data_IF_526869214827
#
_entry.id   IF_526869214827
#
_cell.length_a   1.000
_cell.length_b   1.000
_cell.length_c   1.000
_cell.angle_alpha   90.00
_cell.angle_beta   90.00
_cell.angle_gamma   90.00
#
_symmetry.space_group_name_H-M   'P 1'
#
loop_
_entity.id
_entity.type
_entity.pdbx_description
1 polymer ?
#
# COMPACT_ATOMS: atom_id res chain seq x y z
N UNK A 1 -17.19 -1.74 3.29
CA UNK A 1 -18.14 -2.75 2.67
C UNK A 1 -17.54 -4.28 2.04
N UNK A 2 -18.28 -4.99 2.24
CA UNK A 2 -16.77 -6.85 1.95
C UNK A 2 -18.01 -7.79 2.12
N UNK A 3 -17.34 -8.85 1.89
CA UNK A 3 -17.56 -10.17 1.67
C UNK A 3 -18.28 -10.67 2.84
N UNK A 4 -18.96 -10.71 3.49
CA UNK A 4 -19.16 -11.43 4.87
C UNK A 4 -20.19 -12.50 5.07
N UNK A 5 -19.16 -13.68 5.65
CA UNK A 5 -19.70 -15.42 5.63
C UNK A 5 -20.06 -15.78 7.39
N UNK A 6 -20.59 -16.53 7.52
CA UNK A 6 -20.70 -16.87 9.00
C UNK A 6 -20.79 -18.81 8.66
N UNK A 7 -19.77 -19.33 9.59
CA UNK A 7 -19.30 -20.30 9.66
C UNK A 7 -20.63 -21.07 11.45
N UNK A 8 -21.57 -21.81 11.24
CA UNK A 8 -22.12 -21.85 12.64
C UNK A 8 -21.95 -23.75 12.57
N UNK A 9 -20.79 -23.70 13.73
CA UNK A 9 -20.30 -25.14 14.05
C UNK A 9 -20.50 -25.84 15.34
N UNK A 10 -20.37 -26.89 14.84
CA UNK A 10 -20.65 -27.70 16.80
C UNK A 10 -20.17 -27.17 17.82
N UNK A 11 -20.64 -27.03 18.89
CA UNK A 11 -19.62 -26.28 20.20
C UNK A 11 -17.84 -27.30 19.66
N UNK A 12 -17.24 -26.55 19.58
CA UNK A 12 -15.58 -27.10 19.69
C UNK A 12 -14.88 -26.58 20.88
N UNK A 13 -13.91 -27.55 20.99
CA UNK A 13 -12.84 -26.93 21.69
C UNK A 13 -11.60 -25.80 20.85
N UNK A 14 -11.99 -24.73 22.11
CA UNK A 14 -11.34 -23.83 20.92
C UNK A 14 -9.65 -24.20 20.17
N UNK A 15 -8.88 -25.07 20.90
CA UNK A 15 -8.00 -25.29 20.72
C UNK A 15 -8.01 -25.91 19.72
N UNK A 16 -8.45 -26.87 19.30
CA UNK A 16 -8.75 -27.76 18.53
C UNK A 16 -9.45 -27.11 16.70
N UNK A 17 -9.96 -25.83 17.27
CA UNK A 17 -10.19 -24.88 15.84
C UNK A 17 -9.08 -24.12 15.66
N UNK A 18 -8.17 -23.54 16.59
CA UNK A 18 -7.38 -22.87 16.25
C UNK A 18 -5.97 -23.60 15.17
N UNK A 19 -5.71 -24.93 15.76
CA UNK A 19 -4.90 -25.41 15.21
C UNK A 19 -5.09 -26.03 13.91
N UNK A 20 -6.51 -26.09 13.27
CA UNK A 20 -7.15 -26.26 12.47
C UNK A 20 -6.90 -24.76 11.30
N UNK A 21 -7.09 -23.77 11.81
CA UNK A 21 -6.84 -22.37 11.35
C UNK A 21 -5.92 -22.26 11.08
N UNK A 22 -4.57 -22.40 11.61
CA UNK A 22 -3.19 -22.42 11.27
C UNK A 22 -2.88 -23.63 10.61
N UNK A 23 -3.16 -24.61 10.54
CA UNK A 23 -3.32 -25.64 9.14
C UNK A 23 -3.78 -25.33 8.15
N UNK A 24 -4.51 -24.39 7.16
CA UNK A 24 -5.38 -23.65 6.81
C UNK A 24 -4.33 -22.61 5.70
N UNK A 25 -3.64 -21.85 7.05
CA UNK A 25 -2.28 -21.13 6.60
C UNK A 25 -2.41 -19.61 6.94
N UNK A 26 -3.86 -19.81 8.19
CA UNK A 26 -3.83 -18.51 8.87
C UNK A 26 -2.90 -17.78 10.00
N UNK A 27 -2.56 -16.96 9.91
CA UNK A 27 -1.70 -16.46 11.31
C UNK A 27 -2.41 -15.34 12.02
N UNK A 28 -2.22 -15.86 13.46
CA UNK A 28 -3.08 -14.72 14.56
C UNK A 28 -2.14 -13.45 14.60
N UNK A 29 -3.68 -12.85 14.59
CA UNK A 29 -3.35 -11.02 14.62
C UNK A 29 -3.95 -10.71 15.94
N UNK A 30 -4.63 -11.21 17.18
CA UNK A 30 -4.82 -11.25 18.47
C UNK A 30 -5.88 -12.22 18.45
N UNK A 31 -6.12 -12.40 19.93
CA UNK A 31 -7.22 -13.49 20.79
C UNK A 31 -8.45 -13.43 19.88
N UNK A 32 -8.63 -14.56 18.83
CA UNK A 32 -9.52 -15.05 18.40
C UNK A 32 -9.75 -14.15 16.96
N UNK A 33 -8.71 -13.25 16.64
CA UNK A 33 -9.04 -13.14 14.91
C UNK A 33 -7.62 -13.27 14.27
N UNK A 34 -7.76 -13.64 12.73
CA UNK A 34 -6.91 -14.67 12.27
C UNK A 34 -6.80 -13.81 10.89
N UNK A 35 -5.58 -13.47 10.34
CA UNK A 35 -5.27 -13.66 8.80
C UNK A 35 -4.71 -14.24 7.34
N UNK A 36 -5.32 -14.45 6.71
CA UNK A 36 -4.82 -14.83 5.70
C UNK A 36 -4.48 -14.60 4.89
N UNK A 37 -2.73 -14.42 4.68
CA UNK A 37 -2.12 -13.21 3.11
C UNK A 37 -1.27 -14.53 3.09
N UNK A 38 -0.77 -14.25 1.38
CA UNK A 38 0.23 -14.87 0.97
C UNK A 38 0.61 -14.00 -0.17
N UNK A 39 2.03 -13.80 -0.26
CA UNK A 39 2.72 -13.33 -1.19
C UNK A 39 2.95 -14.23 -2.53
N UNK A 40 1.63 -14.61 -3.32
CA UNK A 40 1.80 -15.13 -4.32
C UNK A 40 1.42 -14.79 -5.36
N UNK A 41 2.33 -13.93 -5.81
CA UNK A 41 2.76 -12.97 -7.33
C UNK A 41 1.64 -12.27 -7.43
N UNK A 42 1.33 -11.55 -6.38
CA UNK A 42 0.21 -10.45 -6.32
C UNK A 42 -0.98 -10.69 -6.67
N UNK A 43 -1.33 -12.37 -6.59
CA UNK A 43 -2.72 -12.57 -6.40
C UNK A 43 -3.68 -12.23 -5.65
N UNK A 44 -3.00 -12.25 -4.60
CA UNK A 44 -3.99 -11.71 -3.14
C UNK A 44 -3.82 -10.07 -2.65
N UNK A 45 -5.20 -9.78 -3.38
CA UNK A 45 -4.68 -8.21 -2.73
C UNK A 45 -5.18 -7.78 -1.62
N UNK A 46 -5.64 -8.55 -0.80
CA UNK A 46 -6.15 -8.27 0.38
C UNK A 46 -6.05 -9.29 1.25
N UNK A 47 -5.44 -9.27 3.03
CA UNK A 47 -6.15 -10.73 3.47
C UNK A 47 -7.35 -11.14 3.89
N UNK A 48 -7.72 -12.36 3.85
CA UNK A 48 -9.33 -12.90 4.39
C UNK A 48 -9.07 -12.70 5.73
N UNK A 49 -10.29 -12.23 6.31
CA UNK A 49 -10.51 -12.24 7.69
C UNK A 49 -10.79 -13.19 8.46
N UNK A 50 -10.31 -13.92 9.87
CA UNK A 50 -11.37 -15.13 9.99
C UNK A 50 -11.59 -14.26 11.69
N UNK A 51 -12.61 -14.57 12.22
CA UNK A 51 -12.68 -14.35 14.14
C UNK A 51 -13.72 -15.07 14.31
N UNK A 52 -13.41 -15.95 15.93
CA UNK A 52 -14.35 -16.94 16.36
C UNK A 52 -14.89 -16.35 17.57
N UNK A 53 -16.21 -17.05 17.35
CA UNK A 53 -17.20 -15.82 18.50
C UNK A 53 -17.55 -17.83 19.17
N UNK A 54 -17.34 -17.94 20.66
CA UNK A 54 -17.16 -18.99 20.94
C UNK A 54 -18.38 -18.46 22.54
N UNK A 55 -19.15 -17.03 22.65
CA UNK A 55 -20.13 -16.95 23.45
C UNK A 55 -21.39 -17.79 23.78
N UNK A 56 -21.89 -18.64 22.18
CA UNK A 56 -22.54 -19.19 22.78
C UNK A 56 -22.64 -20.89 23.27
N UNK A 57 -23.00 -21.29 24.13
CA UNK A 57 -22.92 -22.58 24.34
C UNK A 57 -22.97 -23.78 23.47
N UNK A 58 -23.92 -23.72 23.00
CA UNK A 58 -24.15 -25.04 21.91
C UNK A 58 -23.59 -25.02 20.38
N UNK A 59 -23.23 -23.69 20.01
CA UNK A 59 -22.16 -23.54 18.96
C UNK A 59 -21.15 -22.39 18.64
N UNK A 60 -20.62 -22.80 18.10
CA UNK A 60 -19.22 -22.02 17.65
C UNK A 60 -19.37 -21.11 16.21
N UNK A 61 -19.56 -19.90 16.40
CA UNK A 61 -19.76 -19.15 14.90
C UNK A 61 -18.50 -18.38 14.64
N UNK A 62 -18.07 -18.59 13.56
CA UNK A 62 -16.90 -18.38 12.81
C UNK A 62 -17.23 -17.13 11.38
N UNK A 63 -17.00 -16.10 12.19
CA UNK A 63 -17.21 -15.19 11.12
C UNK A 63 -15.93 -15.03 9.43
N UNK A 64 -15.95 -14.88 8.67
CA UNK A 64 -14.82 -14.50 7.48
C UNK A 64 -15.45 -13.41 6.49
N UNK A 65 -14.64 -12.69 6.58
CA UNK A 65 -14.66 -11.15 5.40
C UNK A 65 -13.53 -11.22 4.94
N UNK A 66 -13.75 -11.03 3.88
CA UNK A 66 -13.00 -9.90 2.48
C UNK A 66 -13.21 -8.74 1.98
N UNK A 67 -12.34 -8.18 1.78
CA UNK A 67 -12.81 -6.79 1.42
C UNK A 67 -13.83 -6.25 0.25
N UNK A 68 -14.68 -6.01 -0.73
CA UNK A 68 -15.19 -5.68 -1.73
C UNK A 68 -14.31 -5.06 -2.59
N UNK A 69 -12.68 -5.26 -2.45
CA UNK A 69 -11.89 -4.92 -3.38
C UNK A 69 -11.02 -5.86 -3.82
N UNK A 70 -11.66 -7.18 -3.28
CA UNK A 70 -10.40 -8.22 -3.23
C UNK A 70 -10.29 -8.75 -5.06
N UNK A 71 -9.56 -9.74 -5.03
CA UNK A 71 -9.33 -10.77 -6.03
C UNK A 71 -9.94 -11.90 -6.35
N UNK A 72 -10.22 -12.44 -7.33
CA UNK A 72 -11.05 -13.61 -7.08
C UNK A 72 -10.15 -15.47 -6.59
N UNK A 73 -9.11 -14.82 -6.14
CA UNK A 73 -8.12 -15.50 -5.16
C UNK A 73 -8.22 -15.48 -3.25
N UNK A 74 -8.28 -14.02 -3.34
CA UNK A 74 -9.25 -13.55 -1.78
C UNK A 74 -10.49 -14.33 -1.74
N UNK A 75 -11.32 -14.30 -2.58
CA UNK A 75 -12.96 -15.08 -2.53
C UNK A 75 -12.71 -16.65 -2.76
N UNK A 76 -11.87 -16.99 -3.34
CA UNK A 76 -11.14 -18.10 -3.64
C UNK A 76 -10.85 -18.94 -2.14
N UNK A 77 -9.78 -18.16 -1.59
CA UNK A 77 -9.52 -18.48 -0.38
C UNK A 77 -10.75 -18.98 0.86
N UNK A 78 -11.44 -17.78 0.77
CA UNK A 78 -12.93 -17.65 1.49
C UNK A 78 -13.62 -18.45 1.50
N UNK A 79 -14.27 -19.26 -0.04
CA UNK A 79 -15.03 -20.08 -0.14
C UNK A 79 -13.74 -21.86 0.37
N UNK A 80 -12.97 -21.82 0.15
CA UNK A 80 -12.02 -22.87 0.60
C UNK A 80 -12.11 -22.72 2.05
N UNK A 81 -11.99 -22.03 3.00
CA UNK A 81 -12.19 -21.83 4.87
C UNK A 81 -12.98 -22.12 4.65
N UNK A 82 -14.84 -21.48 4.16
CA UNK A 82 -16.05 -22.41 4.54
C UNK A 82 -16.12 -23.25 4.66
N UNK A 83 -15.27 -23.79 3.52
CA UNK A 83 -15.28 -25.67 2.58
C UNK A 83 -14.77 -26.20 3.81
N UNK A 84 -13.89 -25.99 3.97
CA UNK A 84 -13.02 -26.94 5.31
C UNK A 84 -13.42 -27.06 6.60
N UNK A 85 -13.89 -25.87 6.91
CA UNK A 85 -14.54 -26.13 7.99
C UNK A 85 -16.11 -26.89 8.30
N UNK A 86 -16.66 -26.82 7.33
CA UNK A 86 -17.89 -27.37 6.91
C UNK A 86 -17.47 -29.07 7.22
N UNK A 87 -16.91 -29.20 5.91
CA UNK A 87 -16.27 -30.82 5.96
C UNK A 87 -15.18 -31.38 7.28
N UNK A 88 -14.57 -31.12 8.00
CA UNK A 88 -14.05 -31.29 8.98
C UNK A 88 -14.79 -30.78 10.34
N UNK A 89 -15.66 -29.94 10.49
CA UNK A 89 -16.83 -30.32 11.76
C UNK A 89 -17.87 -30.20 11.51
N UNK A 90 -18.55 -30.16 10.10
CA UNK A 90 -19.94 -30.61 10.10
C UNK A 90 -20.54 -29.05 10.37
N UNK A 91 -22.06 -28.71 10.55
CA UNK A 91 -22.65 -27.78 10.88
C UNK A 91 -22.96 -26.85 9.58
N UNK A 92 -23.59 -25.92 9.71
CA UNK A 92 -23.62 -25.02 8.50
C UNK A 92 -23.62 -23.87 8.39
N UNK A 93 -23.68 -22.82 7.04
CA UNK A 93 -22.84 -21.65 7.08
C UNK A 93 -24.14 -20.74 6.10
N UNK A 94 -23.57 -19.43 6.07
CA UNK A 94 -24.19 -18.25 5.27
C UNK A 94 -23.49 -17.71 4.87
N UNK A 95 -23.75 -16.89 3.60
CA UNK A 95 -23.08 -15.54 2.87
C UNK A 95 -23.95 -14.89 2.53
N UNK A 96 -23.15 -13.75 2.09
CA UNK A 96 -24.30 -12.37 1.52
C UNK A 96 -24.95 -12.97 -0.04
N UNK A 97 -24.88 -14.42 -0.08
CA UNK A 97 -25.09 -14.82 -1.46
C UNK A 97 -26.52 -15.66 -0.66
N UNK A 98 -26.45 -15.99 0.48
CA UNK A 98 -27.54 -16.90 1.21
C UNK A 98 -26.73 -18.36 1.69
N UNK A 99 -27.53 -18.80 2.11
CA UNK A 99 -27.49 -19.94 3.04
C UNK A 99 -27.37 -21.06 2.36
N UNK A 100 -26.07 -21.28 2.70
CA UNK A 100 -25.43 -22.75 2.12
C UNK A 100 -24.92 -22.46 0.58
N UNK A 101 -24.54 -20.85 0.62
CA UNK A 101 -24.13 -20.99 -0.61
C UNK A 101 -22.97 -20.29 -0.86
N UNK A 102 -22.17 -21.07 -1.72
CA UNK A 102 -20.48 -19.90 -1.57
C UNK A 102 -20.42 -18.76 -2.57
N UNK A 103 -19.59 -17.97 -2.07
CA UNK A 103 -19.53 -16.59 -2.86
C UNK A 103 -19.42 -16.81 -4.66
N UNK A 104 -20.39 -15.88 -5.76
CA UNK A 104 -19.65 -16.28 -6.56
C UNK A 104 -18.38 -15.48 -6.66
N UNK A 105 -17.76 -16.06 -7.13
CA UNK A 105 -15.83 -15.73 -7.73
C UNK A 105 -16.42 -14.52 -9.00
N UNK A 106 -16.32 -13.87 -8.48
CA UNK A 106 -16.42 -12.42 -9.46
C UNK A 106 -15.31 -11.11 -9.19
N UNK A 107 -14.32 -10.93 -9.78
CA UNK A 107 -13.52 -9.99 -9.42
C UNK A 107 -12.64 -10.06 -11.21
N UNK A 108 -11.39 -9.57 -11.30
CA UNK A 108 -11.13 -9.39 -12.45
C UNK A 108 -9.68 -9.45 -12.33
N UNK A 109 -9.30 -10.63 -12.97
CA UNK A 109 -7.72 -11.33 -12.77
C UNK A 109 -6.62 -10.27 -13.57
N UNK A 110 -6.46 -9.11 -12.93
CA UNK A 110 -5.51 -8.42 -13.02
C UNK A 110 -4.10 -9.38 -13.90
N UNK A 111 -3.30 -9.35 -14.82
CA UNK A 111 -1.79 -9.89 -14.76
C UNK A 111 -1.04 -9.62 -13.65
N UNK A 112 -0.41 -10.38 -13.49
CA UNK A 112 0.49 -9.49 -12.55
C UNK A 112 1.35 -8.46 -12.24
N UNK A 113 1.64 -7.98 -13.55
CA UNK A 113 2.57 -7.05 -13.46
C UNK A 113 1.06 -5.55 -13.17
N UNK A 114 0.43 -5.61 -13.57
CA UNK A 114 -0.58 -5.10 -13.37
C UNK A 114 -1.29 -5.09 -12.05
N UNK A 115 -1.03 -5.91 -11.66
CA UNK A 115 -1.48 -6.46 -10.15
C UNK A 115 -0.47 -5.69 -8.89
N UNK A 116 0.91 -6.09 -9.58
CA UNK A 116 1.53 -5.39 -8.37
C UNK A 116 1.97 -3.99 -8.46
N UNK A 117 1.73 -3.01 -9.93
CA UNK A 117 1.32 -1.85 -9.57
C UNK A 117 0.20 -1.30 -8.71
N UNK A 118 -1.06 -2.02 -9.59
CA UNK A 118 -2.21 -1.50 -8.13
C UNK A 118 -2.41 -1.63 -6.90
N UNK A 119 -1.31 -2.55 -6.29
CA UNK A 119 -0.84 -2.86 -4.89
C UNK A 119 -0.59 -2.08 -4.80
N UNK A 120 0.82 -1.39 -5.28
CA UNK A 120 1.72 -0.37 -4.83
C UNK A 120 1.08 0.79 -4.66
N UNK A 121 0.34 1.64 -5.49
CA UNK A 121 -0.81 2.46 -5.82
C UNK A 121 -1.65 2.51 -4.56
N UNK A 122 -1.95 1.28 -3.99
CA UNK A 122 -3.53 1.28 -3.05
C UNK A 122 -3.10 1.19 -1.86
N UNK A 123 -1.53 0.81 -1.81
CA UNK A 123 -1.08 0.63 -0.43
C UNK A 123 -0.41 2.13 0.19
N UNK A 124 -0.26 3.19 -1.33
CA UNK A 124 0.77 4.57 -1.06
C UNK A 124 -0.71 5.68 -0.82
N UNK A 125 -2.14 4.89 -1.59
CA UNK A 125 -3.34 5.74 -0.69
C UNK A 125 -3.47 5.46 0.45
N UNK A 126 -3.57 4.49 0.78
CA UNK A 126 -3.84 4.23 2.20
C UNK A 126 -2.82 4.92 3.21
N UNK A 127 -1.90 4.95 2.66
CA UNK A 127 -0.61 5.92 3.79
C UNK A 127 -1.14 7.14 3.69
N UNK A 128 -1.66 7.83 2.28
CA UNK A 128 -2.13 9.07 1.92
C UNK A 128 -3.22 9.28 3.01
N UNK A 129 -4.18 8.11 3.14
CA UNK A 129 -5.29 8.59 4.21
C UNK A 129 -4.63 8.73 5.56
N UNK A 130 -3.83 8.24 6.06
CA UNK A 130 -3.42 8.10 8.01
C UNK A 130 -2.67 9.35 7.31
N UNK A 131 -2.51 9.78 6.96
CA UNK A 131 -1.59 11.22 7.04
C UNK A 131 -2.84 12.09 6.86
N UNK A 132 -3.34 12.37 5.93
CA UNK A 132 -4.63 12.94 5.66
C UNK A 132 -5.52 13.21 7.06
N UNK A 133 -5.81 11.67 7.73
CA UNK A 133 -6.49 12.10 9.20
C UNK A 133 -5.58 12.37 9.91
N UNK A 134 -4.44 12.33 10.47
CA UNK A 134 -3.42 12.94 11.32
C UNK A 134 -3.71 14.27 11.27
N UNK A 135 -2.96 14.82 9.78
CA UNK A 135 -3.77 16.22 10.11
C UNK A 135 -4.93 16.83 10.40
N UNK A 136 -5.48 16.00 10.24
CA UNK A 136 -7.29 16.79 10.71
C UNK A 136 -7.47 16.36 12.27
N UNK A 137 -6.71 15.38 12.82
CA UNK A 137 -6.87 15.22 14.15
C UNK A 137 -5.85 16.51 14.87
N UNK A 138 -5.40 16.97 14.35
CA UNK A 138 -4.38 18.21 15.16
C UNK A 138 -4.53 19.49 14.51
N UNK A 139 -5.50 19.54 13.28
CA UNK A 139 -5.99 20.86 13.15
C UNK A 139 -6.97 20.75 14.04
N UNK A 140 -8.00 19.76 14.34
CA UNK A 140 -9.03 20.04 15.20
C UNK A 140 -8.65 20.04 16.50
N UNK A 141 -7.87 19.25 17.08
CA UNK A 141 -7.01 19.21 18.69
C UNK A 141 -6.44 20.48 18.59
N UNK A 142 -5.75 21.67 18.07
CA UNK A 142 -5.31 22.57 18.18
C UNK A 142 -5.80 23.80 18.01
N UNK A 143 -7.42 23.80 17.66
CA UNK A 143 -8.11 24.85 17.67
C UNK A 143 -8.43 25.49 19.04
N UNK A 144 -8.27 26.71 19.22
CA UNK A 144 -7.79 27.75 20.65
C UNK A 144 -6.82 27.40 21.52
N UNK A 145 -5.53 26.26 21.49
CA UNK A 145 -5.06 25.92 22.20
C UNK A 145 -3.75 26.19 22.46
N UNK A 146 -3.02 26.54 20.74
CA UNK A 146 -1.64 26.32 20.27
C UNK A 146 -1.50 28.43 20.41
N UNK A 147 -0.37 28.74 20.93
CA UNK A 147 -0.59 30.31 21.28
C UNK A 147 -0.16 30.70 19.52
N UNK A 148 -0.80 31.68 19.11
CA UNK A 148 -1.06 32.43 18.21
C UNK A 148 0.12 32.94 17.80
N UNK A 149 0.36 33.51 18.62
CA UNK A 149 2.06 34.14 18.64
C UNK A 149 2.98 33.50 18.39
N UNK A 150 3.56 33.28 16.68
CA UNK A 150 4.51 32.69 16.53
C UNK A 150 5.51 33.55 16.39
N UNK A 151 5.99 34.60 16.64
CA UNK A 151 6.76 35.37 16.40
C UNK A 151 7.71 35.23 18.27
N UNK A 152 6.30 34.93 19.05
CA UNK A 152 7.30 34.87 20.48
C UNK A 152 8.13 33.42 20.78
N UNK A 153 7.41 32.49 19.67
CA UNK A 153 7.82 31.32 19.58
C UNK A 153 9.25 31.02 19.23
N UNK A 154 9.23 31.55 18.00
CA UNK A 154 10.64 31.85 16.97
C UNK A 154 11.58 32.39 17.34
N UNK A 155 11.60 33.36 18.49
CA UNK A 155 12.18 34.11 19.39
C UNK A 155 12.85 33.17 20.32
N UNK A 156 12.09 32.85 21.18
CA UNK A 156 12.48 31.52 21.93
C UNK A 156 13.13 30.72 21.23
N UNK A 157 13.26 30.42 20.08
CA UNK A 157 14.04 29.06 19.26
C UNK A 157 12.94 28.19 19.41
N UNK A 158 11.91 27.91 20.49
CA UNK A 158 10.97 26.67 20.05
C UNK A 158 10.23 26.88 18.59
N UNK A 159 10.22 25.73 18.28
CA UNK A 159 9.10 25.58 16.33
C UNK A 159 7.73 25.49 17.31
N UNK A 160 7.30 26.37 16.69
CA UNK A 160 5.59 26.28 16.59
C UNK A 160 5.03 25.02 16.40
N UNK A 161 4.14 24.00 17.25
CA UNK A 161 4.15 23.09 17.36
C UNK A 161 3.36 22.53 16.19
N UNK A 162 2.54 23.35 15.00
CA UNK A 162 1.88 22.89 13.96
C UNK A 162 2.76 23.14 12.65
N UNK A 163 4.12 23.82 12.98
CA UNK A 163 5.26 23.41 11.65
C UNK A 163 5.56 22.41 12.35
N UNK A 164 6.36 22.26 13.50
CA UNK A 164 6.91 20.70 13.74
C UNK A 164 5.59 19.48 13.21
N UNK A 165 4.89 19.69 13.52
CA UNK A 165 3.60 18.61 13.12
C UNK A 165 3.93 18.18 11.31
N UNK A 166 3.94 19.59 10.95
CA UNK A 166 3.95 19.45 9.00
C UNK A 166 5.57 19.03 8.69
N UNK A 167 6.30 19.11 9.47
CA UNK A 167 7.62 18.45 9.42
C UNK A 167 8.00 17.35 9.43
N UNK A 168 7.21 17.12 10.44
CA UNK A 168 7.29 15.53 11.15
C UNK A 168 6.39 14.77 10.05
N UNK A 169 5.64 15.00 9.39
CA UNK A 169 4.78 14.16 8.02
C UNK A 169 5.37 14.01 7.08
N UNK A 170 6.35 15.14 6.58
CA UNK A 170 7.14 15.24 5.41
C UNK A 170 7.99 14.04 5.76
N UNK A 171 9.19 13.53 6.13
CA UNK A 171 9.98 11.89 6.14
C UNK A 171 8.58 10.90 5.98
N UNK A 172 7.34 10.84 6.76
CA UNK A 172 6.54 9.91 6.63
C UNK A 172 6.18 9.84 5.23
N UNK A 173 5.36 11.14 4.73
CA UNK A 173 5.07 10.98 3.35
C UNK A 173 6.15 10.20 2.54
N UNK A 174 7.59 10.78 2.44
CA UNK A 174 8.74 10.07 1.46
C UNK A 174 8.74 9.05 1.64
N UNK A 175 8.85 8.57 2.88
CA UNK A 175 8.94 6.74 2.72
C UNK A 175 7.68 6.29 2.27
N UNK A 176 6.50 6.66 2.35
CA UNK A 176 5.40 5.97 1.68
C UNK A 176 5.49 6.22 -0.26
N UNK A 177 6.07 7.37 -0.20
CA UNK A 177 6.34 7.45 -1.84
C UNK A 177 7.33 6.53 -2.27
N UNK A 178 8.87 6.31 -1.61
CA UNK A 178 9.75 5.93 -2.44
C UNK A 178 9.21 3.83 -2.09
N UNK A 179 8.32 3.54 -0.92
CA UNK A 179 8.14 2.36 -1.35
C UNK A 179 6.90 2.40 -2.49
N UNK A 180 6.16 3.40 -2.59
CA UNK A 180 5.45 3.19 -3.96
C UNK A 180 5.64 2.63 -5.38
N UNK A 181 7.42 4.48 -4.96
CA UNK A 181 7.94 3.63 -6.48
C UNK A 181 9.19 2.70 -6.55
N UNK A 182 9.73 1.96 -5.70
CA UNK A 182 9.92 0.86 -5.31
C UNK A 182 9.55 -0.41 -5.51
N UNK A 183 8.31 -0.46 -5.20
CA UNK A 183 7.35 -1.66 -4.77
C UNK A 183 6.07 -1.62 -6.49
N UNK A 184 6.41 -0.57 -7.19
CA UNK A 184 6.28 -0.81 -8.47
C UNK A 184 7.23 -0.50 -9.72
N UNK A 185 8.28 -0.42 -9.20
CA UNK A 185 9.62 -0.63 -9.89
C UNK A 185 9.38 -1.71 -10.18
N UNK A 186 9.39 -2.70 -8.33
CA UNK A 186 10.07 -4.29 -8.91
C UNK A 186 9.13 -4.92 -9.96
N UNK A 187 7.53 -4.81 -9.47
CA UNK A 187 7.01 -5.41 -9.88
C UNK A 187 6.87 -5.13 -12.13
N UNK A 188 7.26 -4.41 -12.23
CA UNK A 188 7.78 -3.74 -13.46
C UNK A 188 8.95 -4.80 -13.85
N UNK A 189 9.73 -4.57 -13.32
CA UNK A 189 11.42 -5.50 -13.61
C UNK A 189 10.91 -6.76 -13.59
N UNK A 190 10.36 -7.44 -12.56
CA UNK A 190 9.70 -8.56 -12.99
C UNK A 190 9.01 -9.17 -14.20
N UNK A 191 8.41 -8.62 -14.68
CA UNK A 191 7.23 -8.96 -15.69
C UNK A 191 7.46 -8.12 -16.89
N UNK A 192 8.01 -6.87 -16.87
CA UNK A 192 8.46 -5.79 -18.10
C UNK A 192 9.52 -5.88 -18.65
N UNK A 193 10.68 -6.06 -17.79
CA UNK A 193 11.95 -5.54 -18.01
C UNK A 193 12.13 -6.73 -19.26
N UNK A 194 12.84 -6.08 -20.35
CA UNK A 194 13.39 -6.68 -21.16
C UNK A 194 14.81 -6.92 -21.15
N UNK A 195 15.75 -8.26 -21.82
CA UNK A 195 17.19 -8.69 -21.83
C UNK A 195 18.18 -7.76 -21.74
N UNK A 196 18.17 -6.47 -22.33
CA UNK A 196 18.67 -5.36 -22.62
C UNK A 196 18.88 -4.76 -21.48
N UNK A 197 17.66 -4.44 -20.49
CA UNK A 197 17.25 -4.39 -19.16
C UNK A 197 18.92 -4.75 -18.00
N UNK A 198 18.29 -5.96 -18.39
CA UNK A 198 19.48 -6.60 -17.22
C UNK A 198 20.87 -6.93 -18.29
N UNK A 199 21.14 -6.79 -19.06
CA UNK A 199 22.44 -6.62 -19.91
C UNK A 199 23.11 -5.02 -19.05
N UNK A 200 22.17 -4.11 -18.94
CA UNK A 200 22.95 -2.85 -18.82
C UNK A 200 22.84 -2.40 -17.27
N UNK A 201 22.05 -3.03 -16.27
CA UNK A 201 22.18 -3.44 -15.37
C UNK A 201 23.28 -4.01 -14.48
N UNK A 202 24.64 -4.16 -15.41
CA UNK A 202 25.61 -4.69 -14.67
C UNK A 202 25.58 -5.61 -13.30
N UNK A 203 24.54 -6.62 -13.30
CA UNK A 203 24.13 -7.91 -12.64
C UNK A 203 25.29 -7.97 -12.49
N UNK A 204 26.15 -8.41 -10.87
CA UNK A 204 27.26 -9.36 -11.12
C UNK A 204 26.96 -10.68 -10.84
N UNK A 205 27.99 -11.40 -12.17
CA UNK A 205 27.46 -12.47 -12.37
C UNK A 205 27.52 -13.81 -11.09
N UNK A 206 28.17 -13.53 -10.08
CA UNK A 206 27.66 -13.57 -8.81
C UNK A 206 26.88 -13.69 -8.32
N UNK A 207 25.75 -12.54 -8.48
CA UNK A 207 24.78 -12.32 -7.31
C UNK A 207 23.38 -13.30 -8.47
N UNK A 208 23.85 -13.24 -9.40
CA UNK A 208 22.84 -13.95 -9.91
C UNK A 208 22.53 -15.90 -9.71
N UNK A 209 23.83 -16.31 -9.30
CA UNK A 209 24.17 -17.56 -8.53
C UNK A 209 23.54 -17.62 -7.42
N UNK A 210 23.48 -16.43 -6.60
CA UNK A 210 23.07 -16.50 -5.09
C UNK A 210 21.25 -16.47 -5.43
N UNK A 211 20.71 -15.68 -6.26
CA UNK A 211 19.89 -15.14 -6.67
C UNK A 211 18.87 -16.40 -7.35
N UNK A 212 19.09 -17.34 -8.16
CA UNK A 212 18.47 -18.93 -8.31
C UNK A 212 17.77 -19.44 -7.25
N UNK A 213 18.11 -19.35 -5.81
CA UNK A 213 18.02 -20.22 -4.89
C UNK A 213 16.34 -19.95 -4.44
N UNK A 214 16.05 -18.43 -4.74
CA UNK A 214 14.64 -17.27 -4.10
C UNK A 214 14.46 -16.66 -5.80
N UNK A 215 13.39 -16.28 -6.32
CA UNK A 215 13.22 -15.54 -7.08
C UNK A 215 12.83 -13.77 -6.80
N UNK A 216 12.92 -14.58 -5.47
CA UNK A 216 12.06 -12.61 -4.55
C UNK A 216 13.25 -11.55 -4.46
N UNK A 217 14.49 -12.47 -4.12
CA UNK A 217 15.70 -11.46 -4.03
C UNK A 217 16.14 -10.73 -5.07
N UNK A 218 16.02 -11.40 -6.08
CA UNK A 218 16.89 -10.49 -7.38
C UNK A 218 16.33 -9.43 -7.60
N UNK A 219 14.98 -9.13 -7.78
CA UNK A 219 14.22 -7.55 -7.65
C UNK A 219 14.17 -6.73 -6.52
N UNK A 220 14.18 -7.05 -5.19
CA UNK A 220 14.41 -6.39 -4.11
C UNK A 220 15.82 -5.87 -4.40
N UNK A 221 16.88 -6.53 -4.71
CA UNK A 221 18.31 -6.06 -4.95
C UNK A 221 18.59 -5.31 -5.57
N UNK A 222 18.45 -5.84 -7.25
CA UNK A 222 18.07 -4.58 -7.88
C UNK A 222 17.51 -2.92 -7.81
N UNK A 223 15.79 -3.12 -6.88
CA UNK A 223 15.37 -2.41 -6.44
C UNK A 223 16.33 -1.27 -5.71
N UNK A 224 17.26 -2.09 -4.40
CA UNK A 224 18.15 -0.89 -4.00
C UNK A 224 19.58 0.01 -4.63
N UNK A 225 19.68 -0.93 -5.87
CA UNK A 225 20.38 0.05 -6.40
C UNK A 225 20.21 0.89 -7.01
N UNK A 226 18.74 1.59 -6.89
CA UNK A 226 18.05 2.47 -7.83
C UNK A 226 17.75 3.68 -6.49
N UNK A 227 18.27 4.88 -6.53
CA UNK A 227 17.79 5.68 -5.92
C UNK A 227 16.01 6.69 -6.24
N UNK A 228 15.33 6.29 -4.96
CA UNK A 228 13.62 6.61 -5.32
C UNK A 228 13.59 7.82 -4.91
N UNK A 229 15.29 8.78 -3.95
CA UNK A 229 14.96 9.94 -3.17
C UNK A 229 14.78 11.00 -4.08
N UNK A 230 15.01 11.11 -5.16
CA UNK A 230 15.15 12.53 -5.83
C UNK A 230 14.72 11.90 -7.31
N UNK A 231 13.88 12.99 -7.70
CA UNK A 231 12.64 12.77 -9.04
C UNK A 231 13.49 12.22 -10.47
N UNK A 232 14.32 12.77 -10.46
CA UNK A 232 15.40 12.79 -11.85
C UNK A 232 16.02 11.20 -11.75
N UNK A 233 17.08 10.50 -10.94
CA UNK A 233 16.85 9.14 -10.80
C UNK A 233 15.89 8.38 -11.24
N UNK A 234 14.62 8.23 -10.45
CA UNK A 234 13.29 8.18 -10.10
C UNK A 234 13.16 7.97 -12.09
N UNK A 235 12.98 9.32 -12.22
CA UNK A 235 12.29 9.09 -14.13
C UNK A 235 13.45 8.55 -14.90
N UNK A 236 14.79 8.34 -14.92
CA UNK A 236 15.40 7.69 -15.10
C UNK A 236 15.23 6.31 -15.25
N UNK A 237 15.27 5.99 -13.85
CA UNK A 237 14.93 4.37 -13.48
C UNK A 237 13.55 3.28 -14.44
N UNK A 238 12.81 4.47 -14.12
CA UNK A 238 11.69 3.93 -15.07
C UNK A 238 11.39 4.05 -16.37
N UNK A 239 12.32 4.67 -17.37
CA UNK A 239 12.21 5.04 -18.54
C UNK A 239 13.43 4.18 -19.26
N UNK A 240 14.59 3.66 -18.38
CA UNK A 240 15.22 2.48 -18.35
C UNK A 240 14.74 0.91 -18.57
N UNK A 241 13.33 0.92 -18.06
CA UNK A 241 12.71 -0.57 -17.62
C UNK A 241 12.28 -0.19 -19.27
N UNK A 242 11.40 0.48 -19.86
CA UNK A 242 11.06 1.53 -20.93
C UNK A 242 10.71 2.41 -21.46
N UNK A 243 11.37 2.87 -22.56
CA UNK A 243 11.30 3.96 -22.90
C UNK A 243 10.09 4.48 -23.08
N UNK A 244 8.91 4.01 -23.41
CA UNK A 244 7.57 4.47 -23.22
C UNK A 244 7.05 5.09 -22.01
N UNK A 245 7.86 5.01 -20.79
CA UNK A 245 7.08 5.18 -19.22
C UNK A 245 7.94 6.66 -18.93
N UNK A 246 8.02 7.76 -20.03
CA UNK A 246 8.57 9.30 -19.76
C UNK A 246 7.53 9.96 -18.51
N UNK A 247 8.06 9.45 -17.21
CA UNK A 247 7.67 10.40 -16.24
C UNK A 247 7.38 11.70 -15.73
N UNK A 248 8.84 12.08 -16.48
CA UNK A 248 9.38 13.48 -16.79
C UNK A 248 8.28 14.10 -17.35
N UNK A 249 7.89 13.70 -18.95
CA UNK A 249 6.92 14.12 -19.67
C UNK A 249 5.28 14.23 -18.45
N UNK A 250 5.23 13.07 -17.74
CA UNK A 250 3.61 13.66 -17.54
C UNK A 250 3.51 14.17 -16.36
N UNK A 251 5.20 14.52 -15.80
CA UNK A 251 4.56 15.49 -14.55
C UNK A 251 5.12 17.27 -14.52
N UNK A 252 5.78 17.29 -16.18
CA UNK A 252 6.12 18.81 -16.43
C UNK A 252 4.65 19.61 -17.01
N UNK A 253 3.82 18.77 -16.94
CA UNK A 253 2.20 19.53 -17.02
C UNK A 253 1.94 20.61 -15.96
N UNK A 254 1.91 21.81 -16.31
CA UNK A 254 1.84 23.25 -15.09
C UNK A 254 0.20 22.37 -14.39
N UNK A 255 -0.13 22.48 -13.25
CA UNK A 255 -1.26 22.69 -12.28
C UNK A 255 -1.88 24.00 -12.44
N UNK A 256 -2.68 23.75 -13.36
CA UNK A 256 -4.27 25.62 -12.90
C UNK A 256 -3.12 26.49 -13.50
N UNK A 257 -3.32 27.38 -12.92
CA UNK A 257 -3.03 28.85 -12.93
C UNK A 257 -1.47 29.03 -12.31
N UNK A 258 -0.49 27.55 -11.68
CA UNK A 258 0.14 27.76 -11.15
C UNK A 258 1.84 27.97 -11.57
N UNK A 259 2.80 28.78 -11.83
CA UNK A 259 3.78 28.46 -12.46
C UNK A 259 4.89 27.46 -12.04
N UNK A 260 4.32 26.40 -11.07
CA UNK A 260 5.03 25.10 -10.72
C UNK A 260 4.38 23.84 -11.33
N UNK A 261 4.81 23.51 -11.87
CA UNK A 261 4.77 21.57 -12.28
C UNK A 261 4.43 20.46 -11.12
N UNK A 262 3.90 19.31 -11.88
CA UNK A 262 3.89 18.75 -10.72
C UNK A 262 5.41 17.66 -10.71
N UNK A 263 6.16 18.08 -11.31
CA UNK A 263 7.68 17.73 -11.29
C UNK A 263 8.48 19.05 -10.36
N UNK A 264 7.60 19.56 -10.32
CA UNK A 264 8.72 20.67 -9.24
C UNK A 264 8.04 20.44 -8.08
N UNK A 265 6.63 20.23 -7.56
CA UNK A 265 6.33 19.78 -6.54
C UNK A 265 7.00 18.36 -5.56
N UNK A 266 7.48 17.43 -6.49
CA UNK A 266 8.10 16.55 -6.01
C UNK A 266 9.31 16.48 -5.93
N UNK A 267 10.06 17.36 -6.76
CA UNK A 267 11.66 17.70 -6.22
C UNK A 267 11.92 18.60 -5.11
N UNK A 268 10.78 19.63 -4.67
CA UNK A 268 11.10 20.46 -3.63
C UNK A 268 10.28 19.53 -2.34
N UNK A 269 9.29 18.59 -2.45
CA UNK A 269 8.84 17.67 -1.54
C UNK A 269 10.30 16.78 -1.14
N UNK A 270 11.22 15.94 -1.82
CA UNK A 270 12.30 15.64 -1.97
C UNK A 270 13.37 16.25 -1.00
N UNK A 271 13.77 17.45 -1.91
CA UNK A 271 14.61 18.50 -1.34
C UNK A 271 14.15 18.45 0.74
N UNK A 272 13.18 19.04 0.55
CA UNK A 272 12.26 19.29 1.98
C UNK A 272 13.29 18.42 3.17
N UNK A 273 13.33 16.91 2.64
CA UNK A 273 13.87 15.75 3.62
C UNK A 273 15.31 15.89 3.95
N UNK A 274 16.07 16.66 2.82
CA UNK A 274 17.25 16.61 2.91
C UNK A 274 17.73 17.53 4.41
N UNK A 275 16.93 19.11 4.48
CA UNK A 275 16.94 20.11 4.94
C UNK A 275 16.27 19.18 6.75
N UNK A 276 15.18 18.54 6.96
CA UNK A 276 14.49 18.00 8.07
C UNK A 276 15.28 17.24 8.85
N UNK A 277 15.92 16.01 8.23
CA UNK A 277 16.68 14.88 8.15
C UNK A 277 18.14 14.98 8.84
N UNK A 278 18.60 15.45 7.55
CA UNK A 278 19.93 16.24 8.26
C UNK A 278 20.35 17.19 8.75
N UNK A 279 19.92 18.17 8.85
CA UNK A 279 19.76 19.27 9.63
C UNK A 279 19.24 20.15 10.46
N UNK A 280 17.76 19.05 10.65
CA UNK A 280 17.05 19.32 11.56
C UNK A 280 16.52 20.97 11.49
N UNK A 281 16.64 21.18 10.00
CA UNK A 281 15.83 22.44 9.44
C UNK A 281 14.30 22.86 9.42
N UNK A 282 13.72 23.15 10.03
CA UNK A 282 12.31 23.36 10.08
C UNK A 282 12.39 24.82 9.05
N UNK A 283 11.25 24.53 8.09
CA UNK A 283 10.91 25.86 7.19
C UNK A 283 9.92 26.76 8.07
N UNK A 284 10.90 28.29 8.52
CA UNK A 284 9.34 28.96 9.32
C UNK A 284 8.36 29.21 8.58
N UNK A 285 7.44 29.10 8.97
CA UNK A 285 6.40 29.33 8.15
C UNK A 285 5.69 28.06 7.52
N UNK A 286 6.20 27.10 7.63
CA UNK A 286 5.64 25.58 6.90
C UNK A 286 4.54 24.91 7.95
N UNK A 287 3.53 25.19 7.44
CA UNK A 287 2.91 24.70 8.50
C UNK A 287 1.55 23.49 7.71
N UNK A 288 0.61 22.70 8.35
CA UNK A 288 -0.21 21.81 8.15
C UNK A 288 -1.22 21.95 7.13
N UNK A 289 -1.43 23.64 6.85
CA UNK A 289 -2.44 23.69 5.55
C UNK A 289 -1.13 23.89 4.19
N UNK A 290 -0.10 24.57 4.11
CA UNK A 290 0.67 24.68 3.18
C UNK A 290 1.19 22.44 3.09
N UNK A 291 1.33 22.04 4.33
CA UNK A 291 1.71 20.58 3.79
C UNK A 291 0.38 19.79 2.97
N UNK A 292 -0.97 20.36 3.28
CA UNK A 292 -1.85 19.43 2.79
C UNK A 292 -2.19 19.64 1.14
N UNK A 293 -1.71 21.15 1.10
CA UNK A 293 -1.64 21.94 -0.36
C UNK A 293 -0.12 20.79 -1.32
N UNK A 294 0.20 20.77 -0.20
CA UNK A 294 1.71 19.84 -1.11
C UNK A 294 1.10 18.50 -1.45
N UNK A 295 0.45 17.60 -0.09
CA UNK A 295 0.04 16.15 -0.21
C UNK A 295 -0.92 16.11 -1.45
N UNK A 296 -2.15 17.36 -1.56
CA UNK A 296 -2.88 17.01 -2.31
C UNK A 296 -1.96 16.92 -4.35
N UNK A 297 -0.97 17.08 -3.87
CA UNK A 297 -0.12 17.14 -5.41
C UNK A 297 1.16 16.36 -5.73
N UNK A 298 1.26 15.97 -4.75
CA UNK A 298 1.92 14.70 -4.43
C UNK A 298 0.74 13.45 -4.87
N UNK A 299 0.03 13.63 -4.71
CA UNK A 299 -1.47 12.40 -4.56
C UNK A 299 -1.96 12.62 -5.95
N UNK A 300 -1.81 13.83 -6.42
CA UNK A 300 -1.83 13.91 -7.88
C UNK A 300 -1.27 13.42 -9.09
N UNK A 301 0.13 13.53 -8.99
CA UNK A 301 1.24 13.03 -9.56
C UNK A 301 1.26 11.98 -9.78
N UNK A 302 1.20 11.00 -8.64
CA UNK A 302 1.25 9.45 -8.17
C UNK A 302 0.10 9.15 -9.17
N UNK A 303 -1.27 9.70 -8.66
CA UNK A 303 -2.11 9.02 -9.58
C UNK A 303 -2.05 9.03 -11.28
N UNK A 304 -1.69 10.13 -11.62
CA UNK A 304 -1.16 10.49 -13.16
C UNK A 304 0.27 9.85 -13.62
N UNK A 305 1.06 9.19 -12.45
CA UNK A 305 1.91 7.96 -13.14
C UNK A 305 1.31 7.09 -13.19
N UNK A 306 0.53 6.44 -12.37
CA UNK A 306 -0.21 5.34 -12.09
C UNK A 306 -1.19 5.26 -13.76
N UNK A 307 -1.83 5.70 -13.68
CA UNK A 307 -2.78 6.03 -14.96
C UNK A 307 -1.72 6.13 -16.47
N UNK A 308 -0.64 6.62 -16.18
CA UNK A 308 0.75 6.53 -17.64
C UNK A 308 0.60 5.07 -17.59
N UNK A 309 1.38 4.83 -17.16
CA UNK A 309 1.72 2.94 -16.82
C UNK A 309 0.13 1.89 -17.32
N UNK A 310 -0.64 2.51 -16.67
CA UNK A 310 -2.24 1.60 -17.61
C UNK A 310 -1.94 1.80 -18.55
N UNK A 311 -1.88 3.25 -19.32
CA UNK A 311 -2.10 3.45 -21.06
C UNK A 311 -0.95 2.79 -21.66
N UNK A 312 0.45 2.43 -20.79
CA UNK A 312 1.82 2.03 -21.77
C UNK A 312 1.74 0.93 -22.38
N UNK A 313 1.11 0.26 -20.86
CA UNK A 313 0.84 -1.04 -21.10
C UNK A 313 -0.43 -1.76 -21.74
N UNK A 314 -1.35 -0.76 -21.71
CA UNK A 314 -2.48 -1.32 -22.04
C UNK A 314 -3.65 -2.46 -21.29
N UNK A 315 -3.56 -1.93 -20.03
CA UNK A 315 -4.06 -2.67 -18.84
C UNK A 315 -5.55 -2.33 -18.78
N UNK A 316 -6.42 -2.68 -18.35
CA UNK A 316 -7.51 -2.31 -18.10
C UNK A 316 -7.81 -1.57 -17.24
N UNK A 317 -8.85 -0.32 -18.31
CA UNK A 317 -8.35 0.77 -17.19
C UNK A 317 -10.25 0.17 -15.74
N UNK A 318 -9.12 -0.32 -15.04
CA UNK A 318 -10.04 -0.73 -13.97
C UNK A 318 -10.71 1.17 -13.04
N UNK A 319 -11.35 1.56 -13.65
CA UNK A 319 -12.11 2.80 -12.01
C UNK A 319 -12.87 2.49 -11.07
#
# INVERSE_FOLDING_TARGET
>A
MGHDSLNRLPKLKRLKLEEFIFLMGYEKVSPGFYFYYKDDNYRHYQAVHLSIDDSDRNVTKIFTRTNVWCSTSDLAVQNRTIRLLKERFGGSFATDDGEGRYFKIYGKDRENDEAGCYLAYERFLQMVQSIEYYVRIIDQGTKGQVPRDKFFMDTLGIHHPLNLSAGMAIPFLLSALENYFRSTYIALIKYKANESFFRKSQIHRNEIIKLVKEESDLFESLSQSVSFQNISSLCNAFKEIDNRINLEKILKIKYKKSNQTLYDYFHNFFEKRHKIVHRFEFEAGYDLEKFSFELKRIKLGTKKIYYHLIKVFKWQNYR
#
